data_IF_941136714699
#
_entry.id   IF_941136714699
#
_cell.length_a   1.000
_cell.length_b   1.000
_cell.length_c   1.000
_cell.angle_alpha   90.00
_cell.angle_beta   90.00
_cell.angle_gamma   90.00
#
_symmetry.space_group_name_H-M   'P 1'
#
loop_
_entity.id
_entity.type
_entity.pdbx_description
1 polymer ?
#
# COMPACT_ATOMS: atom_id res chain seq x y z
N UNK A 1 12.00 -34.01 5.23
CA UNK A 1 10.46 -33.10 5.21
C UNK A 1 11.11 -31.78 5.93
N UNK A 2 10.94 -30.53 5.17
CA UNK A 2 11.07 -29.47 5.93
C UNK A 2 10.10 -28.53 6.71
N UNK A 3 10.20 -28.42 8.06
CA UNK A 3 9.26 -28.22 8.66
C UNK A 3 9.30 -26.25 8.65
N UNK A 4 8.89 -25.67 7.34
CA UNK A 4 9.18 -24.39 7.33
C UNK A 4 8.09 -23.38 8.10
N UNK A 5 8.40 -22.32 8.59
CA UNK A 5 7.87 -21.13 8.90
C UNK A 5 6.43 -21.25 9.97
N UNK A 6 6.88 -21.63 10.91
CA UNK A 6 5.87 -21.34 12.29
C UNK A 6 5.90 -20.17 13.43
N UNK A 7 7.74 -20.07 13.16
CA UNK A 7 7.92 -18.44 14.05
C UNK A 7 8.00 -17.60 14.15
N UNK A 8 7.24 -17.16 12.78
CA UNK A 8 7.45 -15.61 12.84
C UNK A 8 6.12 -14.75 12.94
N UNK A 9 5.36 -15.43 13.37
CA UNK A 9 4.42 -14.79 14.31
C UNK A 9 3.93 -14.36 15.70
N UNK A 10 5.02 -14.71 16.36
CA UNK A 10 5.43 -14.39 17.50
C UNK A 10 6.03 -13.15 18.02
N UNK A 11 6.60 -12.44 17.14
CA UNK A 11 7.43 -10.90 17.25
C UNK A 11 6.70 -9.81 16.90
N UNK A 12 5.19 -9.94 16.16
CA UNK A 12 4.20 -8.86 16.46
C UNK A 12 3.24 -8.21 17.65
N UNK A 13 4.05 -9.07 18.49
CA UNK A 13 2.93 -8.91 19.57
C UNK A 13 3.01 -7.42 20.66
N UNK A 14 4.28 -7.02 20.34
CA UNK A 14 5.08 -6.23 21.30
C UNK A 14 4.29 -4.42 21.12
N UNK A 15 3.91 -4.44 19.85
CA UNK A 15 3.33 -2.85 19.41
C UNK A 15 2.08 -2.46 18.44
N UNK A 16 0.60 -2.91 19.14
CA UNK A 16 -0.36 -3.16 18.32
C UNK A 16 -0.60 -1.71 17.99
N UNK A 17 -0.08 -1.16 17.19
CA UNK A 17 -0.71 0.23 16.45
C UNK A 17 -1.59 -0.31 15.61
N UNK A 18 -2.32 1.26 15.10
CA UNK A 18 -3.57 0.98 15.04
C UNK A 18 -3.27 0.93 13.33
N UNK A 19 -1.76 0.89 12.23
CA UNK A 19 -1.32 0.97 11.52
C UNK A 19 -1.04 -0.57 11.30
N UNK A 20 -0.34 -1.13 12.56
CA UNK A 20 0.28 -2.64 12.06
C UNK A 20 -1.30 -3.42 12.04
N UNK A 21 -2.33 -3.15 12.97
CA UNK A 21 -3.65 -3.79 12.95
C UNK A 21 -4.43 -3.91 11.62
N UNK A 22 -4.40 -2.52 11.04
CA UNK A 22 -5.07 -2.10 10.05
C UNK A 22 -4.46 -3.16 8.82
N UNK A 23 -3.10 -3.11 8.62
CA UNK A 23 -2.56 -4.05 7.57
C UNK A 23 -2.82 -5.32 7.90
N UNK A 24 -3.02 -6.30 8.86
CA UNK A 24 -3.41 -7.30 9.22
C UNK A 24 -5.06 -7.49 9.05
N UNK A 25 -5.65 -6.64 9.19
CA UNK A 25 -7.62 -6.52 8.71
C UNK A 25 -7.14 -6.77 7.51
N UNK A 26 -6.39 -6.00 6.86
CA UNK A 26 -6.76 -6.00 5.27
C UNK A 26 -5.88 -7.19 4.29
N UNK A 27 -4.93 -8.08 4.76
CA UNK A 27 -4.59 -8.89 4.53
C UNK A 27 -5.66 -10.28 5.25
N UNK A 28 -6.01 -10.09 5.93
CA UNK A 28 -7.15 -11.40 6.40
C UNK A 28 -8.26 -11.41 5.51
N UNK A 29 -8.70 -10.21 5.46
CA UNK A 29 -9.96 -9.51 4.18
C UNK A 29 -9.45 -9.70 2.69
N UNK A 30 -8.03 -9.77 2.49
CA UNK A 30 -7.70 -10.68 1.16
C UNK A 30 -7.58 -11.76 1.02
N UNK A 31 -7.36 -12.77 1.87
CA UNK A 31 -7.54 -13.94 2.28
C UNK A 31 -8.99 -14.86 2.18
N UNK A 32 -9.72 -14.42 2.84
CA UNK A 32 -11.13 -14.35 3.02
C UNK A 32 -11.90 -14.58 1.28
N UNK A 33 -11.19 -12.79 0.38
CA UNK A 33 -11.66 -12.95 -0.59
C UNK A 33 -11.27 -14.13 -2.15
N UNK A 34 -10.02 -14.71 -1.46
CA UNK A 34 -9.61 -15.71 -2.32
C UNK A 34 -10.43 -16.77 -2.79
N UNK A 35 -10.12 -17.25 -3.85
CA UNK A 35 -11.09 -18.09 -4.33
C UNK A 35 -10.99 -19.53 -3.84
N UNK A 36 -9.40 -19.83 -3.03
CA UNK A 36 -9.10 -20.71 -2.40
C UNK A 36 -9.38 -21.63 -1.30
N UNK A 37 -10.06 -20.22 -0.77
CA UNK A 37 -11.27 -20.31 0.58
C UNK A 37 -12.27 -20.76 0.68
N UNK A 38 -12.69 -20.69 -0.37
CA UNK A 38 -14.42 -20.99 -1.08
C UNK A 38 -14.57 -22.44 -0.98
N UNK A 39 -13.39 -23.50 -1.04
CA UNK A 39 -13.92 -24.96 -1.31
C UNK A 39 -13.94 -25.10 0.15
N UNK A 40 -14.95 -26.09 0.15
CA UNK A 40 -15.68 -26.67 1.39
C UNK A 40 -14.72 -27.26 2.07
N UNK A 41 -13.81 -27.52 2.11
CA UNK A 41 -12.03 -28.45 2.14
C UNK A 41 -11.82 -27.13 3.79
N UNK A 42 -11.96 -26.18 3.12
CA UNK A 42 -10.87 -24.69 3.76
C UNK A 42 -12.35 -24.36 4.84
N UNK A 43 -13.56 -24.64 5.19
CA UNK A 43 -14.78 -24.05 6.02
C UNK A 43 -13.76 -23.81 7.25
N UNK A 44 -13.07 -24.37 7.64
CA UNK A 44 -12.62 -24.35 9.38
C UNK A 44 -11.51 -23.48 9.30
N UNK A 45 -11.10 -23.21 7.96
CA UNK A 45 -9.91 -22.06 7.83
C UNK A 45 -10.77 -20.67 7.79
N UNK A 46 -11.78 -20.28 7.24
CA UNK A 46 -12.61 -19.64 7.11
C UNK A 46 -13.31 -19.32 8.01
N UNK A 47 -14.02 -20.30 9.05
CA UNK A 47 -14.23 -19.47 10.34
C UNK A 47 -13.28 -19.17 11.59
N UNK A 48 -12.20 -19.52 11.17
CA UNK A 48 -10.70 -18.68 12.26
C UNK A 48 -10.34 -17.71 11.70
N UNK A 49 -10.16 -17.24 10.05
CA UNK A 49 -10.26 -15.67 9.76
C UNK A 49 -10.79 -14.92 9.42
N UNK A 50 -12.38 -15.65 9.70
CA UNK A 50 -13.69 -14.69 10.57
C UNK A 50 -13.94 -14.06 11.71
N UNK A 51 -13.06 -15.36 13.07
CA UNK A 51 -12.92 -14.75 14.46
C UNK A 51 -11.54 -13.72 14.27
N UNK A 52 -10.57 -14.09 13.91
CA UNK A 52 -9.57 -13.38 13.88
C UNK A 52 -10.14 -11.71 13.45
N UNK A 53 -10.81 -11.55 12.68
CA UNK A 53 -10.97 -10.26 12.23
C UNK A 53 -11.93 -9.66 12.99
N UNK A 54 -12.72 -10.40 13.63
CA UNK A 54 -14.10 -10.15 14.69
C UNK A 54 -13.27 -9.82 16.35
N UNK A 55 -11.71 -10.56 16.35
CA UNK A 55 -10.77 -9.83 17.46
C UNK A 55 -10.16 -8.32 17.22
N UNK A 56 -9.22 -8.45 16.14
CA UNK A 56 -8.91 -7.25 15.51
C UNK A 56 -9.76 -6.09 15.15
N UNK A 57 -11.25 -6.29 15.27
CA UNK A 57 -12.14 -5.53 15.02
C UNK A 57 -12.22 -4.81 16.60
N UNK A 58 -12.50 -5.36 17.57
CA UNK A 58 -12.65 -5.41 18.94
C UNK A 58 -11.47 -4.43 19.10
N UNK A 59 -10.03 -4.86 19.09
CA UNK A 59 -8.97 -4.47 19.25
C UNK A 59 -8.64 -2.91 18.99
N UNK A 60 -9.28 -2.72 17.66
CA UNK A 60 -9.18 -1.40 16.89
C UNK A 60 -9.88 -0.36 17.87
N UNK A 61 -11.52 -1.06 18.39
CA UNK A 61 -11.91 -0.20 19.00
C UNK A 61 -11.58 0.50 20.05
N UNK A 62 -10.41 -0.51 21.26
CA UNK A 62 -10.04 0.14 22.28
C UNK A 62 -8.90 0.61 22.22
N UNK A 63 -7.76 0.69 20.99
CA UNK A 63 -6.92 1.57 21.05
C UNK A 63 -7.30 2.96 20.50
N UNK A 64 -6.03 3.92 21.28
CA UNK A 64 -6.48 5.51 20.88
C UNK A 64 -6.22 5.99 19.65
N UNK A 65 -6.84 6.74 18.82
CA UNK A 65 -5.77 7.44 17.47
C UNK A 65 -5.01 8.40 17.84
N UNK A 66 -3.97 8.73 17.77
CA UNK A 66 -2.58 9.74 17.79
C UNK A 66 -2.39 10.90 16.74
N UNK A 67 -3.38 10.30 15.62
CA UNK A 67 -3.06 11.11 14.77
C UNK A 67 -4.45 10.87 13.45
N UNK A 68 -4.55 11.66 12.54
CA UNK A 68 -5.23 12.00 11.40
C UNK A 68 -5.46 10.50 10.39
N UNK A 69 -4.00 10.26 10.46
CA UNK A 69 -3.99 9.55 9.34
C UNK A 69 -4.30 7.97 10.34
N UNK A 70 -4.30 7.71 11.63
CA UNK A 70 -4.79 6.39 12.08
C UNK A 70 -5.95 6.31 12.53
N UNK A 71 -7.09 7.95 12.45
CA UNK A 71 -8.65 8.07 12.37
C UNK A 71 -8.96 7.54 10.98
N UNK A 72 -8.52 7.40 10.36
CA UNK A 72 -9.03 7.48 8.68
C UNK A 72 -8.70 6.06 8.48
N UNK A 73 -7.80 5.27 8.62
CA UNK A 73 -7.85 3.79 8.79
C UNK A 73 -8.59 3.17 9.94
N UNK A 74 -8.67 3.45 11.11
CA UNK A 74 -10.44 3.24 12.16
C UNK A 74 -11.41 3.63 11.30
N UNK A 75 -11.48 4.44 10.47
CA UNK A 75 -12.74 4.90 9.83
C UNK A 75 -12.63 3.62 8.26
N UNK A 76 -11.66 3.71 7.66
CA UNK A 76 -12.06 2.69 6.60
C UNK A 76 -12.14 1.19 6.77
N UNK A 77 -11.79 0.53 8.28
CA UNK A 77 -11.98 -0.36 8.69
C UNK A 77 -13.47 -0.54 9.52
N UNK A 78 -13.97 0.73 10.22
CA UNK A 78 -15.79 0.58 10.52
C UNK A 78 -16.43 0.46 9.11
N UNK A 79 -16.20 1.19 8.35
CA UNK A 79 -17.10 0.81 6.98
C UNK A 79 -16.50 -0.25 6.09
N UNK A 80 -15.44 -0.85 5.91
CA UNK A 80 -15.55 -2.25 5.62
C UNK A 80 -16.07 -3.22 6.62
N UNK A 81 -15.95 -3.07 7.75
CA UNK A 81 -17.36 -4.20 8.96
C UNK A 81 -18.38 -3.67 8.80
N UNK A 82 -18.92 -3.04 8.38
CA UNK A 82 -20.13 -1.98 8.32
C UNK A 82 -20.38 -2.72 7.12
N UNK A 83 -20.47 -2.50 5.54
CA UNK A 83 -21.07 -2.97 4.62
C UNK A 83 -21.18 -4.51 4.66
N UNK A 84 -20.40 -5.41 5.51
CA UNK A 84 -21.24 -6.65 5.55
C UNK A 84 -22.27 -7.08 6.36
N UNK A 85 -22.54 -6.19 7.19
CA UNK A 85 -23.48 -6.11 8.07
C UNK A 85 -24.52 -5.28 7.88
N UNK A 86 -24.44 -4.79 6.97
CA UNK A 86 -25.83 -3.78 6.75
C UNK A 86 -26.56 -4.87 5.55
N UNK A 87 -27.75 -4.65 6.25
CA UNK A 87 -28.76 -5.82 5.14
C UNK A 87 -29.95 -4.88 5.18
N UNK A 88 -30.18 -4.17 4.17
CA UNK A 88 -31.31 -3.30 3.89
C UNK A 88 -31.20 -2.32 4.40
N UNK A 89 -31.33 -1.10 4.29
CA UNK A 89 -31.45 0.05 5.16
C UNK A 89 -30.65 1.07 5.66
N UNK A 90 -29.26 0.33 5.78
CA UNK A 90 -28.36 1.81 6.74
C UNK A 90 -26.83 1.57 6.48
N UNK A 91 -27.59 1.98 4.83
CA UNK A 91 -26.83 2.47 3.62
C UNK A 91 -25.88 4.25 3.97
N UNK A 92 -26.91 4.58 4.63
CA UNK A 92 -26.90 5.88 5.42
C UNK A 92 -25.79 6.31 6.24
N UNK A 93 -24.86 4.92 7.22
CA UNK A 93 -24.07 4.78 8.13
C UNK A 93 -22.91 5.15 7.28
N UNK A 94 -22.61 4.12 6.05
CA UNK A 94 -21.15 4.29 5.31
C UNK A 94 -21.34 5.53 4.68
N UNK A 95 -22.49 6.53 4.36
CA UNK A 95 -22.42 7.64 3.89
C UNK A 95 -21.81 8.68 4.47
N UNK A 96 -22.54 8.63 5.84
CA UNK A 96 -22.32 9.14 7.03
C UNK A 96 -20.32 9.09 7.26
N UNK A 97 -20.28 7.63 7.73
CA UNK A 97 -18.55 7.47 7.39
C UNK A 97 -17.33 8.26 6.54
N UNK A 98 -18.80 7.90 5.58
CA UNK A 98 -17.61 9.00 4.05
C UNK A 98 -17.44 10.69 4.34
N UNK A 99 -18.37 11.12 4.84
CA UNK A 99 -19.02 12.65 5.46
C UNK A 99 -18.07 13.08 6.43
N UNK A 100 -17.71 12.12 7.18
CA UNK A 100 -16.71 12.05 8.20
C UNK A 100 -15.79 12.08 7.78
N UNK A 101 -15.08 11.30 7.04
CA UNK A 101 -13.84 11.05 6.14
C UNK A 101 -13.29 12.42 5.64
N UNK A 102 -14.22 12.84 4.72
CA UNK A 102 -13.95 14.41 4.15
C UNK A 102 -13.90 15.46 4.88
N UNK A 103 -14.56 15.76 5.92
CA UNK A 103 -14.53 16.92 6.93
C UNK A 103 -13.68 17.05 7.49
N UNK A 104 -12.66 15.34 7.97
CA UNK A 104 -11.21 15.15 8.98
C UNK A 104 -10.33 15.61 7.42
N UNK A 105 -10.67 15.49 6.38
CA UNK A 105 -9.13 15.94 5.39
C UNK A 105 -9.40 17.30 5.21
N UNK A 106 -10.67 17.88 5.44
CA UNK A 106 -10.86 19.32 5.09
C UNK A 106 -9.91 20.10 6.72
N UNK A 107 -10.06 20.06 8.03
CA UNK A 107 -9.83 20.10 8.74
C UNK A 107 -8.21 20.25 8.64
N UNK A 108 -7.96 18.91 8.50
CA UNK A 108 -6.29 18.63 8.30
C UNK A 108 -5.88 19.46 6.67
N UNK A 109 -6.07 19.64 6.29
CA UNK A 109 -5.62 20.79 5.26
C UNK A 109 -5.75 21.68 5.52
N UNK A 110 -7.02 22.46 6.48
CA UNK A 110 -7.03 23.72 6.76
C UNK A 110 -5.58 24.20 7.80
N UNK A 111 -5.54 23.08 8.74
CA UNK A 111 -4.57 23.15 9.94
C UNK A 111 -3.33 23.34 9.17
N UNK A 112 -2.94 22.98 8.01
CA UNK A 112 -1.50 22.89 7.98
C UNK A 112 -1.21 23.85 6.49
N UNK A 113 -2.63 24.74 6.43
CA UNK A 113 -2.45 25.77 5.78
C UNK A 113 -2.55 27.19 6.23
N UNK A 114 -2.43 26.91 7.88
CA UNK A 114 -2.31 28.21 8.70
C UNK A 114 -0.93 28.05 9.40
N UNK A 115 0.14 27.45 8.74
CA UNK A 115 1.12 28.35 8.73
C UNK A 115 1.84 29.53 8.05
N UNK A 116 1.95 30.28 8.20
CA UNK A 116 2.86 31.42 7.91
C UNK A 116 4.53 31.81 7.67
N UNK A 117 4.88 30.25 6.78
CA UNK A 117 6.25 30.48 6.22
C UNK A 117 6.86 28.94 5.75
N UNK A 118 7.01 29.29 4.36
CA UNK A 118 7.72 28.26 3.66
C UNK A 118 7.22 28.66 2.32
N UNK A 119 7.36 29.65 1.61
CA UNK A 119 7.59 30.17 -0.13
C UNK A 119 8.00 28.54 -0.92
N UNK A 120 6.70 27.75 -1.93
CA UNK A 120 7.22 27.46 -3.45
C UNK A 120 8.61 26.26 -3.70
N UNK A 121 8.39 25.55 -3.14
CA UNK A 121 9.10 24.49 -3.59
C UNK A 121 8.72 23.59 -4.53
N UNK A 122 8.17 24.26 -5.72
CA UNK A 122 8.13 23.49 -7.25
C UNK A 122 8.93 22.67 -7.14
N UNK A 123 9.20 21.49 -6.67
CA UNK A 123 10.17 20.19 -7.07
C UNK A 123 9.45 19.62 -8.29
N UNK A 124 9.52 20.34 -9.23
CA UNK A 124 10.12 19.21 -10.75
C UNK A 124 10.74 18.20 -10.94
N UNK A 125 10.59 17.00 -11.09
CA UNK A 125 11.00 15.33 -10.55
C UNK A 125 12.47 15.90 -11.57
N UNK A 126 13.82 16.16 -11.50
CA UNK A 126 14.57 16.57 -12.27
C UNK A 126 14.75 15.44 -13.45
N UNK A 127 15.16 15.49 -14.56
CA UNK A 127 15.57 14.72 -15.84
C UNK A 127 16.90 13.82 -15.63
N UNK A 128 15.93 12.83 -15.36
CA UNK A 128 17.05 11.48 -15.64
C UNK A 128 17.44 11.24 -17.93
N UNK A 129 18.47 12.62 -17.30
CA UNK A 129 19.77 12.73 -18.51
C UNK A 129 20.44 11.38 -18.21
N UNK A 130 20.18 10.19 -18.88
CA UNK A 130 20.75 9.22 -19.54
C UNK A 130 22.22 9.67 -20.36
N UNK A 131 23.33 9.10 -19.83
CA UNK A 131 24.55 9.47 -19.95
C UNK A 131 24.62 8.99 -21.68
N UNK A 132 24.48 9.73 -22.78
CA UNK A 132 24.44 8.97 -24.34
C UNK A 132 26.00 9.29 -24.20
N UNK A 133 26.84 8.08 -24.57
CA UNK A 133 27.77 8.23 -24.88
C UNK A 133 28.56 8.99 -26.09
N UNK A 134 29.49 9.55 -25.82
CA UNK A 134 30.05 10.52 -26.84
C UNK A 134 30.22 9.72 -28.41
N UNK A 135 29.80 9.71 -29.45
CA UNK A 135 31.14 9.43 -30.71
C UNK A 135 32.15 9.99 -30.95
N UNK A 136 33.06 9.14 -30.68
CA UNK A 136 34.13 8.73 -31.89
C UNK A 136 34.35 10.39 -32.81
N UNK A 137 35.17 11.37 -32.58
CA UNK A 137 36.11 12.07 -33.70
C UNK A 137 37.01 10.94 -34.39
N UNK A 138 36.47 10.71 -35.79
CA UNK A 138 37.78 10.92 -36.51
C UNK A 138 38.19 12.34 -36.70
N UNK A 139 38.95 12.77 -37.44
CA UNK A 139 39.84 12.69 -38.78
C UNK A 139 41.57 12.73 -38.87
N UNK A 140 42.64 12.46 -39.01
CA UNK A 140 43.48 12.07 -39.53
C UNK A 140 44.72 13.52 -39.92
N UNK A 141 45.86 13.08 -40.17
CA UNK A 141 46.21 12.27 -40.82
C UNK A 141 47.80 11.85 -40.56
N UNK A 142 48.21 10.17 -41.21
CA UNK A 142 49.34 9.78 -41.26
C UNK A 142 49.98 8.56 -41.23
N UNK A 143 50.30 7.72 -42.33
CA UNK A 143 51.35 6.69 -42.54
C UNK A 143 50.73 5.52 -42.02
N UNK A 144 50.39 4.90 -43.83
CA UNK A 144 50.67 3.81 -43.91
C UNK A 144 49.87 1.95 -43.55
N UNK A 145 49.61 1.29 -44.55
CA UNK A 145 49.17 -0.14 -44.48
C UNK A 145 47.38 0.16 -44.79
N UNK A 146 47.06 -0.22 -45.86
CA UNK A 146 46.84 -1.22 -46.31
C UNK A 146 46.17 -2.10 -46.89
N UNK A 147 44.97 -2.30 -47.59
CA UNK A 147 44.40 -3.79 -47.91
C UNK A 147 43.38 -4.37 -46.74
N UNK A 148 42.04 -4.48 -47.69
CA UNK A 148 41.52 -5.30 -48.64
C UNK A 148 39.88 -5.43 -48.03
N UNK A 149 39.43 -5.23 -48.52
CA UNK A 149 38.06 -6.40 -48.83
C UNK A 149 36.53 -6.86 -48.02
N UNK A 150 35.79 -6.02 -48.31
CA UNK A 150 34.63 -6.17 -48.48
C UNK A 150 34.64 -7.94 -49.23
N UNK A 151 33.71 -8.71 -48.11
CA UNK A 151 32.63 -9.43 -49.10
C UNK A 151 31.52 -10.18 -48.32
N UNK A 152 30.36 -10.24 -48.85
CA UNK A 152 29.42 -10.60 -48.05
C UNK A 152 29.14 -11.84 -48.26
N UNK A 153 27.93 -12.72 -47.41
CA UNK A 153 27.42 -13.83 -48.04
C UNK A 153 26.96 -15.43 -47.39
N UNK A 154 26.33 -15.82 -47.25
CA UNK A 154 25.47 -17.01 -46.72
C UNK A 154 25.47 -16.96 -44.96
#
# INVERSE_FOLDING_TARGET
MLVADSQNQSGLEGTQSVSALGLRWAALRGMLNSPLITVEDQRPLRDELVRELAAIERDFGDLQSRNTMEISAKLDIAKSALRERVQGGESWLIDLIDSIQSDLHTVHAKASSTSPSAVSANRSPANLSRPQQPQRPEETPSTTSAEASTSSAA
#
